data_IF_898821743566
#
_entry.id   IF_898821743566
#
_cell.length_a   1.000
_cell.length_b   1.000
_cell.length_c   1.000
_cell.angle_alpha   90.00
_cell.angle_beta   90.00
_cell.angle_gamma   90.00
#
_symmetry.space_group_name_H-M   'P 1'
#
loop_
_entity.id
_entity.type
_entity.pdbx_description
1 polymer ?
#
# COMPACT_ATOMS: atom_id res chain seq x y z
N UNK A 1 -51.46 -5.73 -13.91
CA UNK A 1 -50.24 -5.51 -15.07
C UNK A 1 -50.22 -3.62 -15.06
N UNK A 2 -49.23 -3.08 -14.91
CA UNK A 2 -47.26 -4.20 -15.18
C UNK A 2 -46.52 -3.11 -14.55
N UNK A 3 -45.70 -4.12 -13.84
CA UNK A 3 -43.77 -3.48 -13.48
C UNK A 3 -43.61 -2.38 -13.78
N UNK A 4 -42.96 -1.98 -12.76
CA UNK A 4 -41.84 -1.33 -13.04
C UNK A 4 -40.91 -1.42 -11.46
N UNK A 5 -40.91 -2.49 -10.77
CA UNK A 5 -39.20 -2.91 -10.49
C UNK A 5 -38.40 -2.18 -11.36
N UNK A 6 -37.88 -1.21 -10.38
CA UNK A 6 -36.10 -1.58 -10.15
C UNK A 6 -35.40 -0.36 -9.39
N UNK A 7 -35.09 -0.85 -8.28
CA UNK A 7 -33.97 -0.02 -7.05
C UNK A 7 -32.76 -0.74 -7.45
N UNK A 8 -32.08 0.10 -8.38
CA UNK A 8 -29.75 -0.05 -8.39
C UNK A 8 -29.64 1.49 -8.00
N UNK A 9 -29.53 1.27 -6.65
CA UNK A 9 -28.54 2.10 -5.99
C UNK A 9 -26.76 1.44 -6.22
N UNK A 10 -25.97 2.12 -7.11
CA UNK A 10 -24.75 1.86 -7.21
C UNK A 10 -23.82 3.29 -7.06
N UNK A 11 -23.12 3.05 -6.25
CA UNK A 11 -22.33 4.46 -5.25
C UNK A 11 -21.76 5.96 -6.55
N UNK A 12 -22.24 7.25 -5.80
CA UNK A 12 -21.65 8.56 -5.99
C UNK A 12 -20.37 7.96 -5.24
N UNK A 13 -19.54 8.73 -5.17
CA UNK A 13 -19.64 10.37 -5.31
C UNK A 13 -17.96 10.41 -6.35
N UNK A 14 -17.73 11.53 -7.27
CA UNK A 14 -16.80 12.42 -7.94
C UNK A 14 -17.45 13.70 -7.04
N UNK A 15 -16.65 13.66 -6.02
CA UNK A 15 -16.39 15.14 -5.52
C UNK A 15 -15.09 15.84 -5.96
N UNK A 16 -14.67 16.59 -7.28
CA UNK A 16 -15.12 18.29 -7.06
C UNK A 16 -14.24 18.90 -5.68
N UNK A 17 -12.96 19.34 -6.02
CA UNK A 17 -12.81 20.35 -5.51
C UNK A 17 -12.34 20.93 -4.47
N UNK A 18 -11.99 20.01 -3.26
CA UNK A 18 -11.35 20.29 -1.82
C UNK A 18 -9.64 20.24 -2.26
N UNK A 19 -9.33 21.57 -2.35
CA UNK A 19 -7.82 21.42 -1.94
C UNK A 19 -7.05 20.18 -0.98
N UNK A 20 -5.83 19.24 -1.20
CA UNK A 20 -5.69 17.91 -1.27
C UNK A 20 -5.83 18.43 0.32
N UNK A 21 -6.37 17.91 1.28
CA UNK A 21 -5.85 18.47 2.61
C UNK A 21 -4.48 17.63 2.63
N UNK A 22 -3.52 18.23 3.47
CA UNK A 22 -2.14 17.77 3.86
C UNK A 22 -2.59 16.06 4.18
N UNK A 23 -3.44 15.66 5.36
CA UNK A 23 -3.72 14.94 6.03
C UNK A 23 -3.90 13.88 4.85
N UNK A 24 -4.61 14.15 4.05
CA UNK A 24 -5.03 13.41 2.77
C UNK A 24 -4.43 12.69 1.59
N UNK A 25 -2.99 13.70 1.68
CA UNK A 25 -1.74 13.38 1.00
C UNK A 25 -0.99 12.60 2.19
N UNK A 26 -1.11 12.27 2.85
CA UNK A 26 -0.30 11.84 4.12
C UNK A 26 -0.75 10.48 4.34
N UNK A 27 -2.16 9.77 4.33
CA UNK A 27 -2.81 8.84 4.18
C UNK A 27 -2.88 8.46 2.80
N UNK A 28 -2.82 9.10 1.88
CA UNK A 28 -2.34 8.29 0.39
C UNK A 28 -0.75 7.81 0.82
N UNK A 29 -0.15 8.52 1.23
CA UNK A 29 1.49 8.05 1.16
C UNK A 29 1.97 6.80 1.73
N UNK A 30 0.84 6.52 3.27
CA UNK A 30 0.99 5.62 3.95
C UNK A 30 0.33 4.20 3.39
N UNK A 31 -1.06 4.48 2.69
CA UNK A 31 -1.64 3.25 1.99
C UNK A 31 -1.23 2.69 0.93
N UNK A 32 -0.20 3.85 0.07
CA UNK A 32 0.61 3.20 -1.02
C UNK A 32 1.59 2.64 0.09
N UNK A 33 2.46 2.53 1.07
CA UNK A 33 3.71 2.36 1.28
C UNK A 33 3.31 1.09 2.26
N UNK A 34 1.85 0.97 2.56
CA UNK A 34 1.53 -0.58 2.99
C UNK A 34 0.95 -1.65 2.07
N UNK A 35 1.07 -1.00 0.64
CA UNK A 35 1.08 -2.04 -0.22
C UNK A 35 -0.73 -2.53 -0.35
N UNK A 36 -1.21 -1.47 -0.40
CA UNK A 36 -3.27 -1.55 -0.81
C UNK A 36 -3.05 -1.46 -2.10
N UNK A 37 -2.60 -2.73 -3.04
CA UNK A 37 -2.74 -2.99 -4.47
C UNK A 37 -4.62 -3.27 -4.39
N UNK A 38 -4.94 -2.88 -5.45
CA UNK A 38 -6.21 -3.16 -5.24
C UNK A 38 -6.43 -4.30 -5.60
N UNK A 39 -7.92 -5.19 -4.98
CA UNK A 39 -7.88 -6.81 -4.88
C UNK A 39 -7.41 -7.48 -6.09
N UNK A 40 -8.21 -6.62 -7.02
CA UNK A 40 -8.14 -6.81 -8.63
C UNK A 40 -6.53 -7.43 -8.80
N UNK A 41 -6.01 -6.78 -8.78
CA UNK A 41 -4.28 -6.90 -8.77
C UNK A 41 -3.92 -8.22 -8.22
N UNK A 42 -4.20 -8.07 -6.69
CA UNK A 42 -3.70 -9.60 -5.86
C UNK A 42 -4.42 -11.04 -6.28
N UNK A 43 -5.81 -10.96 -6.88
CA UNK A 43 -6.72 -11.87 -7.26
C UNK A 43 -5.95 -12.24 -8.16
N UNK A 44 -5.77 -11.59 -9.45
CA UNK A 44 -4.90 -12.16 -10.80
C UNK A 44 -3.39 -12.51 -10.73
N UNK A 45 -3.01 -12.23 -9.70
CA UNK A 45 -1.61 -12.40 -8.86
C UNK A 45 -1.49 -13.91 -8.40
N UNK A 46 -2.40 -14.02 -7.57
CA UNK A 46 -3.05 -15.26 -7.15
C UNK A 46 -3.31 -16.43 -8.16
N UNK A 47 -4.09 -15.61 -9.25
CA UNK A 47 -4.74 -16.85 -9.93
C UNK A 47 -3.37 -17.40 -11.06
N UNK A 48 -2.92 -16.73 -11.16
CA UNK A 48 -1.05 -17.11 -11.76
C UNK A 48 -0.27 -17.43 -11.10
N UNK A 49 -0.22 -18.31 -10.10
CA UNK A 49 0.96 -19.03 -9.08
C UNK A 49 1.98 -17.97 -9.26
N UNK A 50 1.72 -16.73 -8.54
CA UNK A 50 3.25 -15.64 -8.76
C UNK A 50 2.79 -15.48 -7.14
N UNK A 51 2.42 -16.42 -6.12
CA UNK A 51 2.85 -16.34 -4.67
C UNK A 51 4.21 -16.08 -4.54
N UNK A 52 5.51 -17.03 -5.03
CA UNK A 52 6.44 -17.12 -4.03
C UNK A 52 7.25 -15.86 -4.59
N UNK A 53 6.52 -15.08 -5.55
CA UNK A 53 7.31 -14.04 -6.13
C UNK A 53 7.42 -12.45 -4.78
N UNK A 54 5.95 -12.54 -4.42
CA UNK A 54 5.77 -12.05 -3.48
C UNK A 54 6.55 -12.42 -1.93
N UNK A 55 6.91 -13.75 -1.72
CA UNK A 55 7.92 -14.20 -0.64
C UNK A 55 8.98 -13.52 -0.64
N UNK A 56 9.53 -13.96 -1.83
CA UNK A 56 10.67 -13.28 -2.40
C UNK A 56 10.98 -12.08 -1.83
N UNK A 57 10.48 -11.00 -2.53
CA UNK A 57 10.61 -10.01 -2.60
C UNK A 57 10.60 -9.11 -0.91
N UNK A 58 9.39 -10.21 -0.19
CA UNK A 58 9.52 -9.14 1.01
C UNK A 58 9.99 -9.78 2.07
N UNK A 59 11.16 -10.90 1.73
CA UNK A 59 12.68 -11.68 2.39
C UNK A 59 13.68 -10.56 1.63
N UNK A 60 13.36 -10.34 1.01
CA UNK A 60 14.38 -9.35 0.41
C UNK A 60 14.79 -7.79 0.55
N UNK A 61 13.21 -7.33 0.80
CA UNK A 61 13.34 -5.99 1.50
C UNK A 61 13.46 -6.42 2.71
N UNK A 62 12.81 -7.07 3.76
CA UNK A 62 13.50 -7.20 5.02
C UNK A 62 14.93 -7.62 5.07
N UNK A 63 15.72 -8.17 4.81
CA UNK A 63 17.04 -8.30 4.46
C UNK A 63 17.45 -6.68 4.38
N UNK A 64 17.48 -5.94 3.42
CA UNK A 64 18.07 -4.68 3.53
C UNK A 64 17.17 -3.73 4.10
N UNK A 65 15.79 -3.55 5.02
CA UNK A 65 15.59 -3.10 5.62
C UNK A 65 16.47 -3.34 7.19
N UNK A 66 17.14 -4.49 7.37
CA UNK A 66 17.55 -4.94 8.70
C UNK A 66 19.23 -4.23 8.50
N UNK A 67 19.48 -4.33 7.55
CA UNK A 67 21.05 -3.66 6.80
C UNK A 67 20.71 -2.33 6.77
N UNK A 68 20.17 -1.77 6.77
CA UNK A 68 20.14 -0.52 6.77
C UNK A 68 19.82 -0.01 8.59
N UNK A 69 19.48 -0.35 8.77
CA UNK A 69 19.27 -0.14 10.11
C UNK A 69 20.59 -0.19 11.09
N UNK A 70 20.80 -1.69 10.73
CA UNK A 70 22.33 -1.93 11.48
C UNK A 70 23.44 -0.78 10.74
N UNK A 71 23.39 -0.26 9.84
CA UNK A 71 24.43 0.42 8.89
C UNK A 71 24.05 1.89 9.81
N UNK A 72 22.83 2.61 9.88
CA UNK A 72 22.46 3.87 10.68
C UNK A 72 23.22 3.45 12.58
N UNK A 73 23.02 2.68 12.59
CA UNK A 73 23.13 2.59 14.40
C UNK A 73 24.72 2.38 14.46
N UNK A 74 25.56 1.74 13.58
CA UNK A 74 26.92 1.83 13.51
C UNK A 74 27.52 3.36 13.30
N UNK A 75 26.90 3.85 12.50
CA UNK A 75 27.21 5.24 11.99
C UNK A 75 27.02 6.11 13.24
N UNK A 76 25.95 5.63 13.93
CA UNK A 76 25.29 6.77 15.00
C UNK A 76 26.33 6.68 16.56
N UNK A 77 26.63 5.23 16.45
CA UNK A 77 27.71 4.59 18.22
C UNK A 77 29.31 4.82 18.03
N UNK A 78 29.41 5.04 16.26
CA UNK A 78 30.83 5.85 15.99
C UNK A 78 31.06 7.32 16.06
N UNK A 79 29.55 8.12 16.15
CA UNK A 79 29.71 9.52 16.28
C UNK A 79 29.32 9.55 17.54
N UNK A 80 29.16 8.97 18.56
CA UNK A 80 28.60 8.45 19.94
C UNK A 80 29.89 8.70 20.93
N UNK A 81 30.96 7.92 20.19
CA UNK A 81 31.76 6.97 20.73
C UNK A 81 33.16 8.06 21.02
N UNK A 82 32.83 9.35 20.18
CA UNK A 82 34.03 10.68 20.75
C UNK A 82 33.87 11.08 22.47
#
# INVERSE_FOLDING_TARGET
>A
MSDQENQQQAPQKQDKGDSLKPLHVVSSVFAAGLGVQSSKNRERDFKQGRFGVFIAAGIIFTGLFVAAVITVVQLVLKGSGG
#
